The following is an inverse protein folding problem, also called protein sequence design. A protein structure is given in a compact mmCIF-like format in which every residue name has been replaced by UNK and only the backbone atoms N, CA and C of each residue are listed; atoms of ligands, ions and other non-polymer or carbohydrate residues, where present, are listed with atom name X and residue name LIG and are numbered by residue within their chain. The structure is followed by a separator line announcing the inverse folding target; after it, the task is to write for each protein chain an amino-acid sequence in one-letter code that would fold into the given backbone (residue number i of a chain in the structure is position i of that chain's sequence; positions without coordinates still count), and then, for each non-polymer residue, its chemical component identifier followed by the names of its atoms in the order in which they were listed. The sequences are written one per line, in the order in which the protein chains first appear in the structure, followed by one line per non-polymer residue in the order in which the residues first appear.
data_IF_283709190593
#
_entry.id   IF_283709190593
#
_cell.length_a   1.000
_cell.length_b   1.000
_cell.length_c   1.000
_cell.angle_alpha   90.00
_cell.angle_beta   90.00
_cell.angle_gamma   90.00
#
_symmetry.space_group_name_H-M   'P 1'
#
loop_
_entity.id
_entity.type
_entity.pdbx_description
1 polymer ?
#
# COMPACT_ATOMS: atom_id res chain seq x y z
N UNK A 1 -10.33 9.98 11.75
CA UNK A 1 -11.89 10.50 11.29
C UNK A 1 -11.65 10.66 9.95
N UNK A 2 -11.66 10.11 8.93
CA UNK A 2 -11.46 10.50 7.53
C UNK A 2 -13.11 10.11 6.96
N UNK A 3 -14.06 9.92 7.62
CA UNK A 3 -15.31 10.04 6.66
C UNK A 3 -15.74 11.39 5.74
N UNK A 4 -16.21 10.50 5.09
CA UNK A 4 -16.68 11.75 4.11
C UNK A 4 -18.32 11.87 4.28
N UNK A 5 -18.29 13.43 5.25
CA UNK A 5 -19.74 13.89 5.52
C UNK A 5 -20.69 13.87 4.01
N UNK A 6 -21.52 13.16 3.56
CA UNK A 6 -21.99 13.34 2.52
C UNK A 6 -22.87 14.61 2.20
N UNK A 7 -23.79 15.24 3.40
CA UNK A 7 -24.38 16.68 3.98
C UNK A 7 -23.42 17.38 4.68
N UNK A 8 -22.55 18.83 4.70
CA UNK A 8 -22.23 19.59 5.19
C UNK A 8 -23.19 20.42 5.42
N UNK A 9 -23.70 20.38 6.67
CA UNK A 9 -24.74 21.88 6.72
C UNK A 9 -24.53 22.48 7.67
N UNK A 10 -23.92 23.69 7.40
CA UNK A 10 -22.56 24.47 8.79
C UNK A 10 -24.41 25.30 9.44
N UNK A 11 -23.73 25.09 10.88
CA UNK A 11 -25.16 25.64 11.82
C UNK A 11 -23.97 26.75 12.67
N UNK A 12 -24.58 28.49 13.29
CA UNK A 12 -23.90 28.68 14.01
C UNK A 12 -23.61 29.91 13.60
N UNK A 13 -22.76 31.13 14.12
CA UNK A 13 -22.55 32.57 13.91
C UNK A 13 -22.31 32.24 12.34
N UNK A 14 -22.79 33.79 11.79
CA UNK A 14 -22.10 34.13 10.01
C UNK A 14 -21.14 33.89 9.71
N UNK A 15 -20.34 34.19 10.84
CA UNK A 15 -18.72 34.05 10.31
C UNK A 15 -18.11 32.94 10.04
N UNK A 16 -18.77 31.76 11.63
CA UNK A 16 -18.70 30.20 11.50
C UNK A 16 -19.11 29.52 10.27
N UNK A 17 -20.25 30.07 9.92
CA UNK A 17 -20.79 29.21 8.92
C UNK A 17 -20.08 29.78 7.38
N UNK A 18 -19.55 30.63 7.10
CA UNK A 18 -18.57 31.16 5.52
C UNK A 18 -17.73 30.78 5.42
N UNK A 19 -16.91 30.45 7.12
CA UNK A 19 -15.61 29.55 7.06
C UNK A 19 -16.11 28.26 6.76
N UNK A 20 -16.69 27.84 7.44
CA UNK A 20 -16.97 26.00 6.89
C UNK A 20 -17.28 25.71 5.40
N UNK A 21 -18.55 27.20 4.95
CA UNK A 21 -19.27 26.73 3.25
C UNK A 21 -16.86 26.81 2.88
N UNK A 22 -16.63 28.11 2.89
CA UNK A 22 -15.57 27.74 2.32
C UNK A 22 -14.28 26.67 2.34
N UNK A 23 -14.49 25.82 3.61
CA UNK A 23 -13.53 24.91 3.79
C UNK A 23 -14.41 23.49 3.08
N UNK A 24 -15.84 23.45 2.80
CA UNK A 24 -16.28 22.58 2.56
C UNK A 24 -16.12 22.54 0.24
N UNK A 25 -16.20 24.10 0.37
CA UNK A 25 -15.69 23.98 -0.85
C UNK A 25 -14.30 23.98 -1.66
N UNK A 26 -12.75 24.35 -0.70
CA UNK A 26 -11.52 23.88 -0.56
C UNK A 26 -11.86 22.43 -0.83
N UNK A 27 -12.04 21.78 0.12
CA UNK A 27 -12.29 19.98 0.09
C UNK A 27 -12.72 19.35 -0.96
N UNK A 28 -13.99 20.07 -1.96
CA UNK A 28 -14.26 19.63 -2.88
C UNK A 28 -13.62 19.81 -4.31
N UNK A 29 -12.99 21.02 -4.23
CA UNK A 29 -11.86 21.15 -5.65
C UNK A 29 -10.46 20.27 -4.77
N UNK A 30 -9.89 20.00 -3.75
CA UNK A 30 -8.84 19.35 -3.35
C UNK A 30 -9.24 17.61 -4.09
N UNK A 31 -10.65 17.34 -4.11
CA UNK A 31 -11.05 15.95 -4.38
C UNK A 31 -11.28 15.80 -5.58
N UNK A 32 -11.49 17.08 -6.79
CA UNK A 32 -11.70 16.93 -7.89
C UNK A 32 -10.10 16.61 -7.94
N UNK A 33 -9.24 17.80 -8.04
CA UNK A 33 -8.16 17.47 -8.86
C UNK A 33 -7.21 16.67 -8.56
N UNK A 34 -7.89 15.74 -7.09
CA UNK A 34 -7.15 14.35 -7.00
C UNK A 34 -7.40 13.13 -7.79
N UNK A 35 -8.82 13.88 -8.11
CA UNK A 35 -9.49 12.67 -9.12
C UNK A 35 -9.08 12.84 -10.51
N UNK A 36 -8.70 14.23 -10.85
CA UNK A 36 -8.57 14.44 -12.91
C UNK A 36 -6.89 13.78 -12.75
N UNK A 37 -5.93 13.89 -11.96
CA UNK A 37 -4.95 13.20 -11.38
C UNK A 37 -4.83 12.13 -11.80
N UNK A 38 -5.37 11.35 -10.96
CA UNK A 38 -5.61 9.52 -11.24
C UNK A 38 -6.55 9.37 -12.20
N UNK A 39 -7.18 10.03 -13.01
CA UNK A 39 -7.68 10.07 -14.66
C UNK A 39 -6.59 10.12 -15.16
N UNK A 40 -6.54 11.47 -14.93
CA UNK A 40 -4.58 11.55 -16.34
C UNK A 40 -3.81 10.54 -16.03
N UNK A 41 -3.16 9.83 -14.77
CA UNK A 41 -2.82 8.91 -14.47
C UNK A 41 -3.04 7.54 -15.28
N UNK A 42 -4.10 7.14 -15.54
CA UNK A 42 -4.76 6.00 -15.93
C UNK A 42 -4.76 5.98 -17.88
N UNK A 43 -5.11 7.15 -18.17
CA UNK A 43 -4.95 7.52 -19.41
C UNK A 43 -3.44 7.09 -19.93
N UNK A 44 -2.57 8.42 -19.73
CA UNK A 44 -0.82 7.66 -19.80
C UNK A 44 -0.24 6.08 -19.33
N UNK A 45 -1.32 5.06 -18.82
CA UNK A 45 -0.75 4.20 -18.64
C UNK A 45 -1.08 3.38 -19.65
N UNK A 46 -2.42 3.61 -20.05
CA UNK A 46 -2.87 2.81 -21.60
C UNK A 46 -1.78 3.22 -22.11
N UNK A 47 -2.01 4.58 -22.32
CA UNK A 47 -0.76 5.20 -23.76
C UNK A 47 0.64 4.54 -23.60
N UNK A 48 0.91 3.96 -22.52
CA UNK A 48 2.61 3.29 -22.31
C UNK A 48 2.22 2.28 -22.61
N UNK A 49 1.23 1.13 -22.64
CA UNK A 49 1.49 -0.60 -22.43
C UNK A 49 1.63 -0.56 -23.69
N UNK A 50 1.10 0.32 -25.16
CA UNK A 50 1.12 0.00 -26.12
C UNK A 50 2.30 -0.53 -26.93
N UNK A 51 3.31 1.05 -26.45
CA UNK A 51 4.59 0.85 -27.46
C UNK A 51 5.27 0.12 -26.15
N UNK A 52 5.01 -0.43 -25.55
CA UNK A 52 5.82 -1.66 -24.50
C UNK A 52 5.59 -3.00 -24.67
N UNK A 53 4.16 -2.96 -25.51
CA UNK A 53 3.02 -4.60 -25.74
C UNK A 53 3.93 -4.56 -27.74
N UNK A 54 4.29 -3.61 -27.99
CA UNK A 54 5.24 -3.16 -29.47
C UNK A 54 6.37 -3.56 -29.29
N UNK A 55 6.84 -3.33 -28.52
CA UNK A 55 8.64 -3.37 -28.24
C UNK A 55 8.74 -5.02 -27.91
N UNK A 56 7.94 -5.22 -27.13
CA UNK A 56 7.84 -7.24 -26.58
C UNK A 56 7.77 -7.83 -27.77
N UNK A 57 6.65 -7.38 -28.92
CA UNK A 57 6.25 -8.11 -29.98
C UNK A 57 7.77 -8.12 -30.89
N UNK A 58 8.84 -7.33 -31.19
CA UNK A 58 9.72 -6.65 -31.68
C UNK A 58 11.33 -7.56 -31.69
N UNK A 59 11.06 -7.49 -29.94
CA UNK A 59 12.13 -8.54 -29.54
C UNK A 59 12.13 -10.21 -29.61
N UNK A 60 10.98 -10.50 -29.88
CA UNK A 60 10.41 -11.68 -30.09
C UNK A 60 10.87 -12.20 -31.53
N UNK A 61 11.22 -11.30 -32.76
CA UNK A 61 11.55 -10.90 -33.55
C UNK A 61 12.94 -11.13 -33.82
N UNK A 62 13.94 -10.94 -32.47
CA UNK A 62 15.25 -10.95 -33.01
C UNK A 62 16.05 -12.22 -32.46
N UNK A 63 17.03 -12.72 -33.91
CA UNK A 63 17.62 -13.46 -33.86
C UNK A 63 18.71 -13.73 -32.56
N UNK A 64 19.04 -12.99 -31.80
CA UNK A 64 20.04 -12.69 -30.51
C UNK A 64 19.15 -12.88 -29.45
N UNK A 65 18.43 -13.64 -28.59
CA UNK A 65 18.36 -15.19 -27.65
C UNK A 65 18.83 -13.93 -27.05
N UNK A 66 20.06 -13.74 -26.33
CA UNK A 66 20.42 -13.53 -25.05
C UNK A 66 20.22 -11.70 -24.74
N UNK A 67 19.77 -10.99 -25.55
CA UNK A 67 19.99 -9.83 -25.86
C UNK A 67 18.66 -9.72 -25.40
N UNK A 68 17.46 -10.37 -26.70
CA UNK A 68 16.09 -10.27 -26.20
C UNK A 68 15.62 -10.64 -25.01
N UNK A 69 16.03 -11.68 -24.29
CA UNK A 69 15.92 -12.10 -22.90
C UNK A 69 15.63 -10.93 -21.84
N UNK A 70 16.90 -10.39 -21.97
CA UNK A 70 17.25 -9.05 -20.87
C UNK A 70 16.09 -8.09 -21.51
N UNK A 71 16.30 -7.26 -22.39
CA UNK A 71 15.20 -6.64 -22.80
C UNK A 71 13.64 -6.84 -22.45
N UNK A 72 13.80 -7.83 -22.72
CA UNK A 72 12.45 -8.48 -22.44
C UNK A 72 11.87 -8.18 -20.92
N UNK A 73 13.07 -9.08 -20.05
CA UNK A 73 13.07 -8.52 -18.46
C UNK A 73 12.67 -7.52 -18.36
N UNK A 74 13.35 -6.36 -18.96
CA UNK A 74 13.27 -4.49 -18.43
C UNK A 74 12.29 -4.48 -18.75
N UNK A 75 11.61 -4.78 -20.26
CA UNK A 75 9.97 -4.36 -20.45
C UNK A 75 9.06 -4.60 -19.65
N UNK A 76 9.29 -6.18 -18.65
CA UNK A 76 8.45 -6.55 -18.07
C UNK A 76 8.48 -5.93 -16.27
N UNK A 77 9.40 -5.58 -16.01
CA UNK A 77 9.75 -4.73 -15.09
C UNK A 77 9.46 -2.95 -15.67
N UNK A 78 9.42 -2.43 -16.50
CA UNK A 78 8.71 -1.46 -16.75
C UNK A 78 7.08 -1.54 -16.60
N UNK A 79 6.89 -2.70 -17.28
CA UNK A 79 5.21 -3.12 -16.94
C UNK A 79 4.79 -2.78 -15.80
N UNK A 80 5.46 -3.60 -14.98
CA UNK A 80 5.18 -3.94 -13.90
C UNK A 80 5.49 -2.36 -12.46
N UNK A 81 6.17 -1.63 -13.17
CA UNK A 81 6.32 -0.28 -12.79
C UNK A 81 5.53 0.21 -12.69
N UNK A 82 4.46 0.49 -13.86
CA UNK A 82 3.30 0.93 -14.52
C UNK A 82 2.09 0.41 -14.17
N UNK A 83 1.99 -0.41 -13.45
CA UNK A 83 0.95 -1.27 -13.20
C UNK A 83 0.75 -0.58 -11.29
N UNK A 84 2.01 -1.32 -10.51
CA UNK A 84 2.17 -0.79 -9.17
C UNK A 84 1.68 1.00 -9.20
N UNK A 85 2.06 1.74 -10.46
CA UNK A 85 2.19 3.13 -9.97
C UNK A 85 0.27 3.30 -10.18
N UNK A 86 -0.22 3.02 -11.42
CA UNK A 86 -1.61 3.03 -11.60
C UNK A 86 -2.43 2.33 -10.02
N UNK A 87 -2.08 1.43 -10.21
CA UNK A 87 -2.75 1.22 -8.46
C UNK A 87 -2.98 2.06 -7.50
N UNK A 88 -1.19 2.71 -7.51
CA UNK A 88 -1.19 3.84 -6.17
C UNK A 88 -1.92 4.86 -6.60
N UNK A 89 -2.33 5.40 -7.87
CA UNK A 89 -3.28 6.41 -8.37
C UNK A 89 -4.65 6.19 -8.61
N UNK A 90 -4.89 5.08 -8.55
CA UNK A 90 -6.79 4.52 -8.34
C UNK A 90 -7.49 4.60 -7.02
N UNK A 91 -6.61 4.60 -5.46
CA UNK A 91 -7.17 4.28 -4.53
C UNK A 91 -7.85 5.62 -3.71
N UNK A 92 -7.91 6.68 -4.67
CA UNK A 92 -8.92 7.55 -3.58
C UNK A 92 -10.38 7.45 -4.39
N UNK A 93 -10.89 6.18 -5.13
CA UNK A 93 -12.56 6.13 -5.67
C UNK A 93 -13.04 4.88 -4.10
N UNK A 94 -14.27 5.72 -3.89
CA UNK A 94 -14.40 5.52 -2.87
C UNK A 94 -15.33 3.74 -2.42
N UNK A 95 -14.30 3.39 -2.03
CA UNK A 95 -14.60 1.89 -1.52
C UNK A 95 -15.69 2.48 -0.04
N UNK A 96 -16.86 1.38 -0.31
CA UNK A 96 -17.73 1.67 1.09
C UNK A 96 -16.74 0.91 2.45
N UNK A 97 -17.11 1.18 3.61
CA UNK A 97 -17.12 0.89 4.46
C UNK A 97 -17.34 -0.04 5.20
N UNK A 98 -16.92 -1.00 5.83
CA UNK A 98 -17.88 -2.77 6.44
C UNK A 98 -17.22 -2.88 7.81
N UNK A 99 -18.11 -3.28 8.66
CA UNK A 99 -18.32 -3.48 9.75
C UNK A 99 -17.49 -5.23 9.59
N UNK A 100 -16.03 -5.60 9.57
CA UNK A 100 -15.25 -6.76 9.70
C UNK A 100 -14.75 -7.13 10.87
N UNK A 101 -14.50 -8.41 10.93
CA UNK A 101 -13.11 -8.96 12.05
C UNK A 101 -12.37 -9.49 10.73
N UNK A 102 -10.81 -8.53 11.37
CA UNK A 102 -9.71 -8.22 10.66
C UNK A 102 -9.20 -9.69 10.53
N UNK A 103 -9.24 -10.74 11.75
CA UNK A 103 -8.69 -11.82 11.33
C UNK A 103 -9.09 -12.84 10.12
N UNK A 104 -10.50 -12.40 9.94
CA UNK A 104 -11.12 -13.06 8.65
C UNK A 104 -9.90 -12.66 7.27
N UNK A 105 -9.71 -11.53 7.57
CA UNK A 105 -9.22 -10.89 6.50
C UNK A 105 -7.22 -11.49 6.48
N UNK A 106 -6.44 -11.52 7.65
CA UNK A 106 -5.72 -11.74 8.08
C UNK A 106 -5.12 -13.34 7.21
N UNK A 107 -6.28 -14.16 7.29
CA UNK A 107 -6.21 -15.20 6.84
C UNK A 107 -6.33 -15.89 5.53
N UNK A 108 -7.23 -14.88 5.04
CA UNK A 108 -7.81 -14.98 4.08
C UNK A 108 -6.16 -14.69 2.78
N UNK A 109 -6.06 -13.31 3.32
CA UNK A 109 -4.99 -13.18 2.29
C UNK A 109 -3.22 -14.62 2.79
N UNK A 110 -3.12 -14.58 3.48
CA UNK A 110 -1.65 -15.67 4.19
C UNK A 110 -2.15 -16.99 3.50
N UNK A 111 -3.70 -17.32 2.82
CA UNK A 111 -3.76 -18.68 2.21
C UNK A 111 -3.16 -18.63 0.82
N UNK A 112 -2.43 -17.56 0.60
CA UNK A 112 -1.52 -17.94 -0.73
C UNK A 112 -0.15 -18.34 -0.80
N UNK A 113 0.34 -17.76 0.49
CA UNK A 113 1.86 -17.84 1.03
C UNK A 113 1.93 -19.60 1.44
N UNK A 114 3.22 -20.46 1.38
CA UNK A 114 3.60 -21.37 1.92
C UNK A 114 3.29 -21.20 3.51
N UNK A 115 2.89 -22.52 3.92
CA UNK A 115 2.17 -22.46 5.40
C UNK A 115 3.75 -22.35 6.25
N UNK A 116 5.13 -22.40 6.01
CA UNK A 116 6.05 -22.51 6.93
C UNK A 116 6.71 -21.23 6.17
N UNK A 117 6.48 -20.60 5.90
CA UNK A 117 6.78 -19.08 5.29
C UNK A 117 6.30 -17.99 6.63
N UNK A 118 4.71 -18.36 6.84
CA UNK A 118 4.20 -17.30 7.46
C UNK A 118 3.47 -18.04 8.88
N UNK A 119 3.63 -17.46 10.21
CA UNK A 119 2.86 -17.92 11.47
C UNK A 119 2.38 -16.60 11.83
N UNK A 120 0.73 -17.02 12.10
CA UNK A 120 -0.26 -16.78 13.03
C UNK A 120 -0.21 -16.51 14.14
N UNK A 121 -0.47 -15.57 14.80
CA UNK A 121 -0.92 -15.18 16.64
C UNK A 121 -1.87 -14.01 16.58
N UNK A 122 -2.96 -14.74 16.47
CA UNK A 122 -4.17 -13.95 16.15
C UNK A 122 -4.68 -13.65 17.71
N UNK A 123 -5.21 -12.96 18.20
CA UNK A 123 -5.79 -12.64 19.23
C UNK A 123 -7.36 -12.47 18.94
N UNK A 124 -7.94 -12.40 19.38
CA UNK A 124 -9.36 -12.78 19.46
C UNK A 124 -10.01 -11.41 19.12
N UNK A 125 -10.43 -10.95 17.94
CA UNK A 125 -10.43 -9.69 17.35
C UNK A 125 -11.75 -9.18 17.33
N UNK A 126 -12.05 -7.84 17.96
CA UNK A 126 -13.25 -7.25 17.45
C UNK A 126 -13.45 -6.85 16.17
N UNK A 127 -15.15 -6.55 15.54
CA UNK A 127 -15.05 -5.59 14.51
C UNK A 127 -14.77 -4.68 14.19
N UNK A 128 -13.94 -3.98 13.39
CA UNK A 128 -13.75 -3.07 12.71
C UNK A 128 -14.43 -2.36 11.43
N UNK A 129 -14.86 -1.37 11.23
CA UNK A 129 -15.25 -0.38 10.18
C UNK A 129 -14.07 -0.30 9.27
N UNK A 130 -13.68 -0.86 8.17
CA UNK A 130 -12.69 -0.82 7.48
C UNK A 130 -13.16 -0.60 5.78
N UNK A 131 -12.28 -0.44 5.05
CA UNK A 131 -12.52 -0.50 3.41
C UNK A 131 -11.40 -2.25 3.27
N UNK A 132 -12.66 -2.89 3.20
CA UNK A 132 -11.87 -4.39 2.67
C UNK A 132 -10.81 -4.65 2.10
N UNK A 133 -10.85 -4.18 0.25
CA UNK A 133 -10.13 -4.23 -0.30
C UNK A 133 -8.94 -3.32 -0.40
N UNK A 134 -8.91 -2.36 0.40
CA UNK A 134 -7.63 -1.63 1.02
C UNK A 134 -7.13 -1.93 1.71
N UNK A 135 -7.86 -2.63 2.88
CA UNK A 135 -6.94 -3.57 3.96
C UNK A 135 -5.88 -4.37 3.39
N UNK A 136 -7.06 -5.44 3.05
CA UNK A 136 -6.01 -6.67 1.99
C UNK A 136 -4.95 -6.20 1.25
N UNK A 137 -5.21 -4.75 0.59
CA UNK A 137 -4.06 -4.58 -0.49
C UNK A 137 -2.92 -4.42 0.40
N UNK A 138 -3.19 -3.51 2.26
CA UNK A 138 -2.12 -2.55 2.97
C UNK A 138 -1.65 -4.30 3.35
N UNK A 139 -2.31 -4.63 3.79
CA UNK A 139 -1.43 -5.97 4.70
C UNK A 139 -0.85 -7.21 3.59
N UNK A 140 -1.51 -7.33 2.11
CA UNK A 140 -0.53 -8.28 1.12
C UNK A 140 0.82 -7.42 0.76
N UNK A 141 0.53 -6.49 0.78
CA UNK A 141 2.20 -5.11 0.70
C UNK A 141 3.21 -5.18 1.75
N UNK A 142 2.70 -5.63 3.02
CA UNK A 142 3.50 -5.58 4.04
C UNK A 142 3.64 -6.71 3.82
N UNK A 143 3.39 -8.25 3.92
CA UNK A 143 3.85 -9.59 3.88
C UNK A 143 4.65 -9.97 2.83
N UNK A 144 4.11 -9.35 1.45
CA UNK A 144 4.96 -9.28 0.23
C UNK A 144 6.78 -8.53 0.61
N UNK A 145 6.52 -7.43 1.22
CA UNK A 145 7.56 -7.16 1.59
C UNK A 145 8.61 -7.36 2.89
N UNK A 146 7.72 -8.13 3.72
CA UNK A 146 8.47 -9.01 4.39
C UNK A 146 9.12 -10.15 3.75
N UNK A 147 8.48 -10.83 3.09
CA UNK A 147 8.46 -12.19 2.61
C UNK A 147 9.76 -11.66 1.36
N UNK A 148 9.99 -10.24 0.69
CA UNK A 148 11.09 -9.84 -0.09
C UNK A 148 12.60 -10.15 0.03
N UNK A 149 12.53 -9.72 1.67
CA UNK A 149 13.67 -8.68 2.17
C UNK A 149 13.94 -10.83 3.40
N UNK A 150 13.18 -10.98 4.27
CA UNK A 150 13.29 -12.12 5.00
C UNK A 150 12.98 -13.33 3.99
N UNK A 151 13.16 -15.02 5.04
CA UNK A 151 12.62 -15.51 4.71
C UNK A 151 11.11 -16.12 5.39
N UNK A 152 11.17 -15.41 6.57
CA UNK A 152 9.76 -15.85 7.41
C UNK A 152 9.27 -14.41 7.67
N UNK A 153 7.82 -14.64 7.99
CA UNK A 153 7.05 -13.51 8.55
C UNK A 153 6.17 -14.12 9.67
N UNK A 154 5.91 -13.74 11.08
CA UNK A 154 5.18 -13.21 11.80
C UNK A 154 4.05 -12.63 12.19
N UNK A 155 2.84 -12.64 11.81
CA UNK A 155 1.48 -11.74 12.05
C UNK A 155 1.15 -11.59 13.61
N UNK A 156 1.12 -10.78 14.06
CA UNK A 156 0.50 -10.66 15.31
C UNK A 156 -1.07 -9.82 15.36
N UNK A 157 -2.08 -10.23 16.27
CA UNK A 157 -3.05 -8.82 16.23
C UNK A 157 -2.97 -8.78 17.65
N UNK A 158 -3.00 -7.75 18.48
CA UNK A 158 -3.40 -7.35 20.11
C UNK A 158 -4.82 -6.04 19.90
N UNK A 159 -5.59 -6.41 20.98
CA UNK A 159 -6.78 -5.71 20.81
C UNK A 159 -6.49 -4.75 22.42
N UNK A 160 -5.99 -2.92 21.80
CA UNK A 160 -6.35 -2.05 23.24
C UNK A 160 -7.68 -1.63 23.36
N UNK A 161 -8.22 -0.82 24.08
CA UNK A 161 -9.25 0.15 24.58
C UNK A 161 -9.46 0.78 23.56
N UNK A 162 -8.70 1.17 22.11
CA UNK A 162 -9.25 2.71 21.63
C UNK A 162 -8.54 1.54 20.15
N UNK A 163 -8.02 0.55 20.18
CA UNK A 163 -7.23 0.22 18.56
C UNK A 163 -6.99 -1.27 18.59
N UNK A 164 -6.98 -1.42 17.15
CA UNK A 164 -6.34 -3.24 17.18
C UNK A 164 -5.17 -2.77 16.58
N UNK A 165 -4.18 -3.23 17.19
CA UNK A 165 -2.80 -3.21 16.84
C UNK A 165 -2.44 -4.70 15.86
N UNK A 166 -1.34 -4.63 14.65
CA UNK A 166 -1.23 -5.60 13.94
C UNK A 166 0.33 -5.24 14.41
N UNK A 167 0.79 -6.40 14.11
CA UNK A 167 2.76 -6.40 14.13
C UNK A 167 2.90 -7.36 13.23
N UNK A 168 3.98 -7.07 12.09
CA UNK A 168 4.14 -7.75 11.35
C UNK A 168 5.65 -7.90 11.30
N UNK A 169 6.30 -9.34 11.62
CA UNK A 169 7.65 -8.78 11.93
C UNK A 169 8.73 -10.29 10.67
N UNK A 170 9.69 -9.93 10.40
CA UNK A 170 10.17 -10.62 9.75
C UNK A 170 12.03 -10.85 10.22
N UNK A 171 12.32 -11.83 9.75
CA UNK A 171 13.82 -12.23 9.86
C UNK A 171 14.91 -11.76 8.59
N UNK A 172 14.43 -10.32 8.10
CA UNK A 172 15.71 -9.97 6.88
C UNK A 172 16.32 -9.44 7.45
N UNK A 173 17.35 -8.18 6.92
CA UNK A 173 17.95 -7.96 7.74
C UNK A 173 18.34 -6.51 7.75
N UNK A 174 16.39 -6.02 8.28
CA UNK A 174 15.97 -5.10 9.12
C UNK A 174 16.61 -3.66 8.21
N UNK A 175 16.08 -2.49 8.73
CA UNK A 175 16.09 -1.16 8.43
C UNK A 175 17.20 -0.63 9.29
N UNK A 176 17.96 0.65 8.90
CA UNK A 176 18.74 1.40 9.77
C UNK A 176 17.62 2.39 10.43
N UNK A 177 17.65 2.63 11.61
CA UNK A 177 15.98 3.73 12.26
C UNK A 177 16.30 5.19 11.71
N UNK A 178 17.02 5.75 11.26
CA UNK A 178 17.38 7.39 10.61
C UNK A 178 16.80 6.53 9.16
N UNK A 179 16.72 6.25 8.85
CA UNK A 179 16.09 5.00 7.54
C UNK A 179 14.32 5.24 7.53
N UNK A 180 13.74 4.92 8.87
CA UNK A 180 12.46 4.62 8.76
C UNK A 180 11.48 5.35 8.25
N UNK A 181 11.63 6.90 8.49
CA UNK A 181 10.96 8.37 7.74
C UNK A 181 10.88 7.78 6.12
N UNK A 182 12.00 7.69 5.93
CA UNK A 182 12.11 7.42 4.73
C UNK A 182 11.44 6.53 3.53
N UNK A 183 11.81 5.60 4.13
CA UNK A 183 10.87 4.00 3.20
C UNK A 183 10.00 4.06 3.41
N UNK A 184 9.02 4.90 4.37
CA UNK A 184 7.56 5.25 3.82
C UNK A 184 7.51 6.03 2.93
N UNK A 185 8.23 6.75 2.52
CA UNK A 185 8.11 7.89 0.95
C UNK A 185 8.01 6.92 -0.49
N UNK A 186 7.16 7.68 -1.15
CA UNK A 186 6.95 7.28 -2.47
C UNK A 186 8.20 6.48 -3.17
N UNK A 187 8.73 5.61 -3.81
CA UNK A 187 9.85 5.60 -4.70
C UNK A 187 10.97 5.46 -3.88
N UNK A 188 11.09 5.55 -2.61
CA UNK A 188 12.32 5.79 -1.61
C UNK A 188 12.82 4.32 -1.61
N UNK A 189 13.78 4.03 -1.48
CA UNK A 189 14.93 2.60 -1.70
C UNK A 189 16.19 2.82 -0.70
N UNK A 190 16.97 2.16 -0.24
CA UNK A 190 17.66 2.37 0.69
C UNK A 190 19.26 1.80 -0.52
N UNK A 191 18.80 0.79 -0.99
CA UNK A 191 19.67 0.13 -1.90
C UNK A 191 19.31 0.70 -3.17
N UNK A 192 20.14 1.45 -3.82
CA UNK A 192 19.77 1.59 -5.33
C UNK A 192 20.94 0.40 -5.90
N UNK A 193 21.82 0.12 -5.41
CA UNK A 193 22.95 -0.63 -5.84
C UNK A 193 22.61 -2.42 -6.41
N UNK A 194 22.08 -2.65 -5.18
CA UNK A 194 21.92 -4.34 -4.80
C UNK A 194 20.94 -4.88 -5.95
N UNK A 195 21.98 -5.42 -6.92
CA UNK A 195 21.27 -7.03 -7.72
C UNK A 195 19.57 -7.13 -8.52
N UNK A 196 19.55 -6.78 -9.83
CA UNK A 196 18.54 -7.53 -10.49
C UNK A 196 17.46 -8.45 -9.83
N UNK A 197 17.71 -8.68 -8.60
CA UNK A 197 16.75 -9.91 -8.13
C UNK A 197 15.98 -9.98 -6.87
N UNK A 198 15.73 -8.35 -6.57
CA UNK A 198 14.71 -7.85 -5.28
C UNK A 198 13.81 -6.92 -6.12
N UNK A 199 12.93 -7.26 -6.80
CA UNK A 199 11.79 -6.67 -7.75
C UNK A 199 10.91 -5.70 -6.54
N UNK A 200 10.77 -4.13 -6.93
CA UNK A 200 10.00 -3.46 -6.00
C UNK A 200 10.30 -2.18 -6.27
N UNK A 201 8.92 -1.25 -6.88
CA UNK A 201 9.35 0.33 -6.92
C UNK A 201 9.45 0.83 -6.12
N UNK A 202 9.16 0.55 -4.95
CA UNK A 202 9.58 0.93 -3.60
C UNK A 202 8.35 1.76 -3.31
N UNK A 203 7.21 1.16 -3.37
CA UNK A 203 5.67 1.49 -3.55
C UNK A 203 4.83 1.22 -2.48
N UNK A 204 5.16 -0.25 -1.67
CA UNK A 204 4.45 -1.10 -1.09
C UNK A 204 4.47 -0.69 -0.33
N UNK A 205 5.16 0.25 1.18
CA UNK A 205 5.27 0.67 2.61
C UNK A 205 4.91 2.19 2.04
N UNK A 206 4.89 2.76 0.89
CA UNK A 206 3.75 3.78 0.98
C UNK A 206 2.38 3.93 0.73
N UNK A 207 2.20 2.57 -0.11
CA UNK A 207 0.82 2.65 -0.41
C UNK A 207 0.42 2.29 1.11
N UNK A 208 1.07 1.20 1.96
CA UNK A 208 0.06 0.82 2.92
C UNK A 208 -0.01 1.59 3.90
N UNK A 209 1.24 3.46 4.08
CA UNK A 209 0.82 3.73 5.54
C UNK A 209 -0.13 5.28 4.63
N UNK A 210 -0.37 4.97 3.16
CA UNK A 210 -1.16 5.90 3.05
C UNK A 210 -3.05 5.24 2.97
N UNK A 211 -2.79 3.99 3.36
CA UNK A 211 -4.26 3.32 3.47
C UNK A 211 -4.64 3.18 4.56
N UNK A 212 -3.62 3.25 5.52
CA UNK A 212 -4.02 3.03 6.99
C UNK A 212 -4.58 4.86 7.37
N UNK A 213 -3.56 5.41 7.23
CA UNK A 213 -3.95 6.71 7.15
C UNK A 213 -5.13 7.21 7.24
N UNK A 214 -5.28 6.30 5.96
CA UNK A 214 -7.12 7.32 5.78
C UNK A 214 -7.91 6.24 5.72
N UNK A 215 -7.76 5.18 6.84
CA UNK A 215 -8.80 4.84 7.89
C UNK A 215 -8.71 5.13 9.34
N UNK A 216 -7.68 6.44 9.48
CA UNK A 216 -7.66 7.29 10.87
C UNK A 216 -6.26 6.58 11.22
N UNK A 217 -5.83 5.39 11.03
CA UNK A 217 -4.78 4.55 12.00
C UNK A 217 -3.26 5.39 11.48
N UNK A 218 -2.18 4.09 12.08
CA UNK A 218 -0.47 4.66 11.78
C UNK A 218 0.25 3.74 11.47
N UNK A 219 1.19 3.92 10.70
CA UNK A 219 2.31 3.02 10.79
C UNK A 219 3.30 3.21 11.40
N UNK A 220 4.03 2.66 12.19
CA UNK A 220 5.24 2.65 12.46
C UNK A 220 6.28 1.46 11.99
N UNK A 221 7.54 1.52 12.19
CA UNK A 221 9.06 0.58 12.28
C UNK A 221 9.34 0.32 13.22
N UNK A 222 10.13 -0.50 13.30
CA UNK A 222 10.39 -0.81 14.99
C UNK A 222 11.42 -2.08 14.26
N UNK A 223 12.74 -2.41 15.30
CA UNK A 223 13.54 -3.38 14.98
C UNK A 223 12.60 -4.87 15.48
N UNK A 224 12.54 -5.95 14.61
CA UNK A 224 11.90 -7.43 14.74
C UNK A 224 12.75 -8.26 16.54
N UNK A 225 12.15 -8.93 17.14
CA UNK A 225 12.86 -9.58 17.79
C UNK A 225 13.35 -10.82 16.46
N UNK A 226 12.37 -11.12 15.76
CA UNK A 226 13.69 -12.32 14.47
C UNK A 226 14.55 -11.63 14.14
N UNK A 227 15.08 -10.33 14.61
CA UNK A 227 16.27 -9.66 13.75
C UNK A 227 16.24 -8.70 12.46
N UNK A 228 15.07 -8.80 11.82
CA UNK A 228 14.62 -8.07 10.80
C UNK A 228 13.66 -6.58 11.29
N UNK A 229 13.06 -6.42 9.90
CA UNK A 229 11.86 -5.36 10.54
C UNK A 229 10.56 -6.05 11.22
N UNK A 230 10.14 -4.66 12.37
CA UNK A 230 8.81 -5.10 12.59
C UNK A 230 8.15 -4.05 11.36
N UNK A 231 6.85 -3.95 11.42
CA UNK A 231 5.84 -3.02 10.88
C UNK A 231 5.02 -3.41 11.96
N UNK A 232 4.83 -2.25 12.46
CA UNK A 232 3.38 -1.83 13.66
C UNK A 232 2.29 -0.87 12.82
N UNK A 233 0.89 -1.84 12.88
CA UNK A 233 -0.15 -0.86 12.42
C UNK A 233 -1.21 -0.47 13.58
N UNK A 234 -1.45 0.26 13.49
CA UNK A 234 -2.67 0.47 14.71
C UNK A 234 -3.99 1.48 13.66
N UNK A 235 -4.82 0.71 14.14
CA UNK A 235 -6.46 0.95 13.86
C UNK A 235 -7.07 1.79 14.94
N UNK A 236 -8.05 2.88 14.48
CA UNK A 236 -8.82 2.52 15.55
C UNK A 236 -9.97 1.81 15.40
N UNK A 237 -11.23 1.71 16.49
CA UNK A 237 -12.12 1.13 16.61
C UNK A 237 -13.43 1.67 15.59
#
# INVERSE_FOLDING_TARGET
KGEFVKEFRPSGAKEIRQAAYEFDKMRKRITIHLNQRSEMLLGISHDLRTPLTRLKLQLALLKQQDLAKRMSDDIEEMERMLNEYLEFARHQKSEETELINLNHIIKDITKKYETQQIKLFLEESSKINIRPNSIKRCLGNLIDNALAYGKKAEIFTKNTMNNIIILIDDDGPGIPENEYQNVLKPFYRIDKSRGQNKSGVGLGLSIANDIIRSHGGNISLEKSPLSGLRVKVSLPY
#
